data_IF_233681079983
#
_entry.id   IF_233681079983
#
_cell.length_a   1.000
_cell.length_b   1.000
_cell.length_c   1.000
_cell.angle_alpha   90.00
_cell.angle_beta   90.00
_cell.angle_gamma   90.00
#
_symmetry.space_group_name_H-M   'P 1'
#
loop_
_entity.id
_entity.type
_entity.pdbx_description
1 polymer ?
#
# COMPACT_ATOMS: atom_id res chain seq x y z
N UNK A 1 14.93 -1.77 -19.31
CA UNK A 1 14.43 -1.49 -19.51
C UNK A 1 14.38 -1.07 -18.56
N UNK A 2 14.65 -0.91 -18.51
CA UNK A 2 14.45 -0.82 -17.63
C UNK A 2 13.91 0.06 -16.70
N UNK A 3 13.55 -0.02 -16.87
CA UNK A 3 12.43 0.06 -15.90
C UNK A 3 12.73 0.42 -14.46
N UNK A 4 14.21 -0.09 -14.44
CA UNK A 4 14.68 0.16 -12.86
C UNK A 4 14.84 1.20 -12.26
N UNK A 5 14.91 2.09 -13.27
CA UNK A 5 15.02 3.70 -13.23
C UNK A 5 13.25 3.81 -12.85
N UNK A 6 12.30 3.41 -12.89
CA UNK A 6 10.78 4.22 -12.79
C UNK A 6 10.50 3.89 -11.57
N UNK A 7 11.22 2.85 -10.56
CA UNK A 7 10.50 2.73 -9.53
C UNK A 7 10.49 4.38 -8.26
N UNK A 8 9.47 4.62 -8.61
CA UNK A 8 9.00 6.26 -8.03
C UNK A 8 7.63 6.31 -7.26
N UNK A 9 7.50 7.07 -5.97
CA UNK A 9 6.22 7.34 -5.52
C UNK A 9 4.96 7.88 -6.36
N UNK A 10 5.54 8.38 -7.49
CA UNK A 10 4.87 8.79 -8.58
C UNK A 10 4.42 7.25 -8.93
N UNK A 11 4.88 6.25 -9.56
CA UNK A 11 4.43 5.18 -10.01
C UNK A 11 3.33 4.25 -9.48
N UNK A 12 3.77 4.11 -7.68
CA UNK A 12 3.02 3.69 -6.88
C UNK A 12 1.76 4.16 -6.88
N UNK A 13 1.78 5.85 -6.29
CA UNK A 13 0.58 6.23 -6.68
C UNK A 13 -0.59 5.72 -7.58
N UNK A 14 0.18 5.75 -8.77
CA UNK A 14 -0.68 5.24 -10.45
C UNK A 14 -1.45 4.19 -10.01
N UNK A 15 -0.17 3.27 -9.35
CA UNK A 15 -0.91 1.67 -8.79
C UNK A 15 -1.84 2.13 -7.93
N UNK A 16 -1.78 2.98 -7.46
CA UNK A 16 -2.96 2.97 -5.93
C UNK A 16 -4.40 3.51 -6.67
N UNK A 17 -4.60 4.28 -7.47
CA UNK A 17 -5.07 4.80 -8.31
C UNK A 17 -6.04 3.40 -8.95
N UNK A 18 -5.03 2.64 -9.90
CA UNK A 18 -6.18 1.58 -10.38
C UNK A 18 -6.49 0.40 -9.63
N UNK A 19 -6.53 0.69 -8.35
CA UNK A 19 -6.86 -0.45 -7.47
C UNK A 19 -5.62 -1.48 -7.29
N UNK A 20 -4.61 -1.70 -7.72
CA UNK A 20 -3.15 -2.43 -7.11
C UNK A 20 -2.50 -2.10 -6.27
N UNK A 21 -3.29 -1.76 -4.79
CA UNK A 21 -2.43 -1.78 -3.99
C UNK A 21 -1.19 -2.71 -3.52
N UNK A 22 -1.38 -4.03 -3.57
CA UNK A 22 0.10 -4.79 -3.23
C UNK A 22 1.61 -4.10 -4.35
N UNK A 23 0.82 -3.64 -5.65
CA UNK A 23 2.28 -3.45 -6.62
C UNK A 23 2.39 -2.27 -5.63
N UNK A 24 1.43 -1.31 -5.18
CA UNK A 24 2.06 0.06 -4.79
C UNK A 24 3.28 -0.36 -3.53
N UNK A 25 2.38 -1.31 -2.80
CA UNK A 25 3.89 -1.48 -1.48
C UNK A 25 4.76 -2.16 -1.84
N UNK A 26 4.46 -3.06 -3.07
CA UNK A 26 6.15 -3.62 -3.72
C UNK A 26 7.20 -2.54 -4.02
N UNK A 27 6.60 -1.35 -4.28
CA UNK A 27 7.27 -0.14 -4.74
C UNK A 27 7.65 0.64 -3.80
N UNK A 28 6.71 0.78 -2.79
CA UNK A 28 7.69 1.77 -1.64
C UNK A 28 8.16 1.27 -0.46
N UNK A 29 7.99 -0.54 -0.44
CA UNK A 29 9.27 -1.16 -0.10
C UNK A 29 10.41 -0.75 -0.54
N UNK A 30 10.60 -0.82 -2.24
CA UNK A 30 11.70 -0.59 -2.72
C UNK A 30 12.41 0.66 -2.11
N UNK A 31 11.71 1.61 -2.84
CA UNK A 31 11.78 3.27 -1.80
C UNK A 31 12.35 3.18 -0.53
N UNK A 32 11.66 2.50 0.31
CA UNK A 32 12.29 2.62 1.65
C UNK A 32 13.54 1.96 1.45
N UNK A 33 13.75 0.97 0.56
CA UNK A 33 15.02 0.24 1.08
C UNK A 33 16.12 0.71 0.15
N UNK A 34 15.75 1.84 -0.56
CA UNK A 34 16.54 3.01 -1.10
C UNK A 34 17.17 3.85 -0.12
N UNK A 35 16.24 4.43 0.49
CA UNK A 35 16.49 5.92 1.08
C UNK A 35 15.55 5.25 2.63
N UNK A 36 16.50 5.12 3.33
CA UNK A 36 15.72 3.99 4.92
C UNK A 36 15.90 5.20 5.55
N UNK A 37 16.25 6.54 5.44
CA UNK A 37 15.82 7.81 6.03
C UNK A 37 14.87 8.29 6.22
N UNK A 38 14.22 8.44 4.97
CA UNK A 38 12.78 8.37 4.34
C UNK A 38 11.96 8.54 5.12
N UNK A 39 11.75 8.68 5.90
CA UNK A 39 10.10 8.79 6.80
C UNK A 39 8.47 8.85 6.19
N UNK A 40 8.82 8.96 5.17
CA UNK A 40 7.39 9.09 4.02
C UNK A 40 7.16 8.13 3.61
N UNK A 41 8.44 7.65 2.71
CA UNK A 41 8.23 6.22 2.66
C UNK A 41 8.03 5.32 3.47
N UNK A 42 8.01 5.14 4.58
CA UNK A 42 7.85 4.22 6.06
C UNK A 42 6.62 4.47 5.84
N UNK A 43 5.87 5.67 6.13
CA UNK A 43 4.90 5.82 6.66
C UNK A 43 3.81 5.39 5.52
N UNK A 44 3.67 5.96 4.31
CA UNK A 44 3.01 6.02 3.18
C UNK A 44 3.25 3.64 3.26
N UNK A 45 4.66 3.11 3.48
CA UNK A 45 3.79 2.14 3.68
C UNK A 45 3.62 1.25 4.36
N UNK A 46 3.49 1.65 5.81
CA UNK A 46 3.00 0.79 6.65
C UNK A 46 1.12 1.56 6.29
N UNK A 47 0.88 2.12 6.25
CA UNK A 47 -0.60 2.77 5.98
C UNK A 47 -0.86 1.71 4.69
N UNK A 48 -0.05 1.88 3.86
CA UNK A 48 -0.87 0.67 2.71
C UNK A 48 -0.96 -0.59 3.14
N UNK A 49 0.13 -1.14 3.51
CA UNK A 49 0.05 -2.69 4.33
C UNK A 49 -1.37 -2.65 5.68
N UNK A 50 -1.50 -2.00 6.31
CA UNK A 50 -2.64 -1.74 6.92
C UNK A 50 -4.10 -1.35 5.86
N UNK A 51 -3.90 -0.95 5.53
CA UNK A 51 -5.03 -0.93 3.93
C UNK A 51 -5.36 -2.76 3.34
N UNK A 52 -4.12 -3.33 3.49
CA UNK A 52 -4.15 -4.60 2.79
C UNK A 52 -4.72 -5.34 3.41
N UNK A 53 -4.42 -5.05 4.69
CA UNK A 53 -4.73 -6.28 5.80
C UNK A 53 -6.22 -6.12 6.07
N UNK A 54 -6.72 -4.57 5.99
CA UNK A 54 -8.12 -3.97 5.76
C UNK A 54 -9.12 -4.81 5.05
N UNK A 55 -8.32 -4.83 3.30
CA UNK A 55 -8.98 -5.21 2.41
C UNK A 55 -8.75 -6.76 2.84
N UNK A 56 -8.02 -8.06 3.03
CA UNK A 56 -8.00 -9.41 2.83
C UNK A 56 -9.10 -9.58 3.79
N UNK A 57 -9.17 -9.09 4.88
CA UNK A 57 -10.03 -9.25 6.04
C UNK A 57 -11.53 -8.34 6.15
N UNK A 58 -11.49 -7.79 4.93
CA UNK A 58 -12.53 -6.60 4.33
C UNK A 58 -13.88 -7.94 4.60
N UNK A 59 -14.48 -8.60 3.93
CA UNK A 59 -15.59 -9.24 3.68
C UNK A 59 -16.11 -9.79 5.41
N UNK A 60 -14.89 -10.28 6.13
CA UNK A 60 -15.30 -10.73 7.60
C UNK A 60 -15.70 -9.52 8.45
N UNK A 61 -14.29 -8.45 7.89
CA UNK A 61 -15.12 -7.42 8.77
C UNK A 61 -15.55 -6.33 8.35
N UNK A 62 -16.49 -6.81 7.58
CA UNK A 62 -17.47 -5.66 7.12
C UNK A 62 -18.60 -6.34 7.74
N UNK A 63 -18.64 -7.49 7.82
CA UNK A 63 -19.84 -8.41 8.21
C UNK A 63 -19.65 -8.18 9.58
N UNK A 64 -18.60 -8.06 10.40
CA UNK A 64 -18.52 -7.72 11.99
C UNK A 64 -19.13 -6.15 12.55
N UNK A 65 -18.75 -5.24 11.37
CA UNK A 65 -19.13 -4.18 11.61
C UNK A 65 -20.54 -3.73 11.22
N UNK A 66 -20.89 -4.63 10.72
CA UNK A 66 -22.67 -4.50 10.23
C UNK A 66 -23.50 -4.91 11.32
N UNK A 67 -22.87 -6.33 12.10
CA UNK A 67 -23.69 -7.24 13.14
C UNK A 67 -23.49 -6.24 14.59
N UNK A 68 -22.12 -5.22 14.86
CA UNK A 68 -22.06 -4.61 15.84
C UNK A 68 -23.02 -3.29 15.63
N UNK A 69 -23.38 -3.05 14.39
CA UNK A 69 -24.05 -1.74 14.01
C UNK A 69 -25.66 -1.97 14.32
N UNK A 70 -25.74 -3.32 14.60
CA UNK A 70 -27.35 -3.47 14.23
C UNK A 70 -27.78 -4.02 15.87
#
# INVERSE_FOLDING_TARGET
MENNGIVTATLADIYLEQGYLEKAIEIYEKLARREPGNTFYKQRLASLKKDLQEKQKGPAFKRFLKKKLW
#
